data_IF_179093349677
#
_entry.id   IF_179093349677
#
_cell.length_a   1.000
_cell.length_b   1.000
_cell.length_c   1.000
_cell.angle_alpha   90.00
_cell.angle_beta   90.00
_cell.angle_gamma   90.00
#
_symmetry.space_group_name_H-M   'P 1'
#
loop_
_entity.id
_entity.type
_entity.pdbx_description
1 polymer ?
#
# COMPACT_ATOMS: atom_id res chain seq x y z
N UNK A 1 -13.22 32.36 -1.36
CA UNK A 1 -14.47 31.83 -1.17
C UNK A 1 -14.61 30.52 -1.76
N UNK A 2 -15.51 29.90 -1.15
CA UNK A 2 -15.96 27.95 -2.09
C UNK A 2 -16.18 28.49 -3.42
N UNK A 3 -17.28 29.19 -3.72
CA UNK A 3 -17.72 29.75 -5.11
C UNK A 3 -17.02 30.18 -5.70
N UNK A 4 -15.37 31.08 -5.22
CA UNK A 4 -14.16 31.35 -6.27
C UNK A 4 -13.39 29.80 -6.44
N UNK A 5 -13.25 29.30 -5.47
CA UNK A 5 -12.23 27.88 -5.58
C UNK A 5 -12.92 26.99 -6.37
N UNK A 6 -14.37 26.50 -6.39
CA UNK A 6 -15.21 25.49 -7.30
C UNK A 6 -15.17 26.45 -8.91
N UNK A 7 -15.31 27.79 -9.13
CA UNK A 7 -15.19 28.50 -10.05
C UNK A 7 -13.70 28.49 -10.72
N UNK A 8 -13.06 28.29 -10.12
CA UNK A 8 -11.50 28.45 -10.54
C UNK A 8 -11.07 26.94 -10.96
N UNK A 9 -11.51 25.83 -10.81
CA UNK A 9 -11.85 24.23 -11.02
C UNK A 9 -12.29 24.05 -12.09
N UNK A 10 -13.78 24.28 -12.53
CA UNK A 10 -14.06 24.96 -13.25
C UNK A 10 -13.89 25.20 -14.60
N UNK A 11 -13.20 26.09 -14.23
CA UNK A 11 -12.78 27.00 -15.53
C UNK A 11 -11.18 25.86 -16.43
N UNK A 12 -10.75 25.30 -15.12
CA UNK A 12 -9.68 24.55 -15.78
C UNK A 12 -10.25 23.22 -16.24
N UNK A 13 -11.24 22.81 -15.40
CA UNK A 13 -11.36 21.52 -16.19
C UNK A 13 -12.55 21.96 -17.43
N UNK A 14 -12.92 22.84 -17.66
CA UNK A 14 -13.63 23.24 -19.21
C UNK A 14 -12.40 23.12 -20.11
N UNK A 15 -11.32 23.90 -19.38
CA UNK A 15 -10.12 24.19 -20.75
C UNK A 15 -9.67 22.82 -20.93
N UNK A 16 -9.15 21.80 -19.75
CA UNK A 16 -8.81 20.32 -19.97
C UNK A 16 -9.96 19.75 -21.25
N UNK A 17 -11.14 19.71 -21.02
CA UNK A 17 -12.35 19.25 -22.10
C UNK A 17 -12.34 19.96 -22.99
N UNK A 18 -11.66 21.29 -23.65
CA UNK A 18 -11.65 22.15 -24.41
C UNK A 18 -10.43 21.29 -25.29
N UNK A 19 -9.41 20.77 -24.70
CA UNK A 19 -8.31 20.59 -25.24
C UNK A 19 -8.48 19.08 -26.16
N UNK A 20 -8.98 18.61 -24.81
CA UNK A 20 -9.36 16.97 -25.40
C UNK A 20 -10.38 16.50 -26.73
N UNK A 21 -11.34 17.65 -26.52
CA UNK A 21 -12.52 17.73 -27.47
C UNK A 21 -11.91 18.16 -28.83
N UNK A 22 -10.67 19.19 -28.72
CA UNK A 22 -10.07 19.77 -29.84
C UNK A 22 -9.09 18.42 -30.61
N UNK A 23 -8.90 17.31 -30.15
CA UNK A 23 -7.99 16.27 -30.26
C UNK A 23 -8.98 14.74 -30.82
N UNK A 24 -10.12 15.25 -31.07
CA UNK A 24 -11.21 14.19 -31.34
C UNK A 24 -11.76 13.36 -29.85
N UNK A 25 -10.96 13.60 -29.14
CA UNK A 25 -11.13 12.97 -27.45
C UNK A 25 -12.43 13.71 -26.57
N UNK A 26 -13.34 12.91 -26.66
CA UNK A 26 -14.54 13.39 -25.73
C UNK A 26 -15.48 14.65 -26.62
N UNK A 27 -16.56 14.80 -25.91
CA UNK A 27 -17.48 16.08 -26.55
C UNK A 27 -17.75 17.26 -25.53
N UNK A 28 -17.35 18.72 -26.01
CA UNK A 28 -17.84 19.56 -25.19
C UNK A 28 -19.23 19.47 -24.48
N UNK A 29 -19.72 20.10 -23.44
CA UNK A 29 -21.12 20.62 -23.09
C UNK A 29 -21.22 21.64 -24.16
N UNK A 30 -22.20 21.76 -24.57
CA UNK A 30 -22.91 22.63 -25.70
C UNK A 30 -22.98 24.29 -24.84
N UNK A 31 -22.27 25.08 -25.50
CA UNK A 31 -22.76 26.73 -25.24
C UNK A 31 -23.22 27.30 -24.06
N UNK A 32 -23.01 26.82 -22.88
CA UNK A 32 -23.26 27.50 -21.08
C UNK A 32 -22.00 27.86 -20.74
N UNK A 33 -21.87 29.47 -20.36
CA UNK A 33 -21.22 29.88 -19.40
C UNK A 33 -21.27 28.71 -17.98
N UNK A 34 -20.64 28.21 -17.48
CA UNK A 34 -20.79 27.69 -16.58
C UNK A 34 -20.46 28.56 -15.23
N UNK A 35 -21.42 28.69 -14.18
CA UNK A 35 -21.40 28.77 -13.17
C UNK A 35 -21.23 28.62 -11.99
N UNK A 36 -20.04 28.24 -11.06
CA UNK A 36 -20.21 27.24 -9.96
C UNK A 36 -20.60 28.15 -8.87
N UNK A 37 -21.63 27.44 -8.17
CA UNK A 37 -22.18 27.67 -7.19
C UNK A 37 -22.19 26.46 -6.21
N UNK A 38 -21.56 26.77 -4.96
CA UNK A 38 -21.08 25.79 -3.78
C UNK A 38 -22.33 25.48 -3.11
N UNK A 39 -22.28 24.15 -2.83
CA UNK A 39 -22.98 23.55 -2.11
C UNK A 39 -22.53 22.57 -1.15
N UNK A 40 -22.78 22.70 0.19
CA UNK A 40 -21.74 22.34 1.04
C UNK A 40 -22.23 20.71 1.16
N UNK A 41 -21.49 19.74 1.39
CA UNK A 41 -21.80 18.55 1.48
C UNK A 41 -20.96 18.63 2.78
N UNK A 42 -21.92 17.62 4.07
CA UNK A 42 -21.71 17.46 5.09
C UNK A 42 -21.38 15.60 5.29
N UNK A 43 -20.56 15.10 6.22
CA UNK A 43 -20.04 14.03 6.38
C UNK A 43 -19.31 12.91 5.43
N UNK A 44 -18.52 13.99 4.62
CA UNK A 44 -17.24 13.70 3.88
C UNK A 44 -15.72 12.77 5.12
N UNK A 45 -15.57 11.49 4.70
CA UNK A 45 -14.51 11.11 4.90
C UNK A 45 -13.54 11.59 4.10
N UNK A 46 -12.13 11.94 4.28
CA UNK A 46 -10.74 12.29 4.35
C UNK A 46 -10.30 12.02 2.66
N UNK A 47 -10.38 10.19 2.88
CA UNK A 47 -10.10 9.51 1.70
C UNK A 47 -11.66 9.43 0.16
N UNK A 48 -12.37 10.24 0.85
CA UNK A 48 -13.62 10.49 -0.14
C UNK A 48 -13.00 11.78 -0.86
N UNK A 49 -12.45 12.69 -0.14
CA UNK A 49 -11.80 13.86 -0.73
C UNK A 49 -10.21 13.60 -1.19
N UNK A 50 -9.32 12.92 -1.34
CA UNK A 50 -8.27 12.63 -1.85
C UNK A 50 -8.81 11.60 -3.31
N UNK A 51 -9.69 10.71 -3.19
CA UNK A 51 -10.06 10.60 -4.35
C UNK A 51 -10.61 11.37 -5.51
N UNK A 52 -11.57 11.83 -4.94
CA UNK A 52 -12.14 13.30 -5.57
C UNK A 52 -11.00 14.33 -6.26
N UNK A 53 -9.81 14.52 -5.39
CA UNK A 53 -8.93 15.22 -6.09
C UNK A 53 -7.81 14.54 -6.86
N UNK A 54 -7.95 12.96 -7.06
CA UNK A 54 -6.69 12.33 -7.79
C UNK A 54 -8.13 12.44 -8.81
N UNK A 55 -9.15 12.12 -9.01
CA UNK A 55 -10.32 11.72 -10.20
C UNK A 55 -10.25 13.05 -10.92
N UNK A 56 -10.12 14.40 -10.16
CA UNK A 56 -10.06 15.72 -11.25
C UNK A 56 -8.86 15.80 -12.06
N UNK A 57 -7.46 15.64 -11.17
CA UNK A 57 -6.18 16.20 -11.66
C UNK A 57 -6.04 14.85 -12.78
N UNK A 58 -6.88 13.43 -12.62
CA UNK A 58 -6.41 12.88 -13.55
C UNK A 58 -7.03 13.53 -14.77
N UNK A 59 -8.41 14.15 -14.81
CA UNK A 59 -9.52 14.63 -15.66
C UNK A 59 -9.00 15.69 -16.07
N UNK A 60 -7.52 16.42 -15.97
CA UNK A 60 -6.83 18.01 -16.06
C UNK A 60 -5.63 17.39 -16.75
N UNK A 61 -4.81 16.56 -16.23
CA UNK A 61 -3.58 16.22 -16.19
C UNK A 61 -2.84 16.49 -17.95
N UNK A 62 -3.53 16.13 -18.72
CA UNK A 62 -3.36 16.21 -20.37
C UNK A 62 -3.36 17.72 -20.95
N UNK A 63 -3.83 18.47 -20.40
CA UNK A 63 -3.66 19.82 -20.69
C UNK A 63 -3.16 20.84 -20.39
N UNK A 64 -1.81 21.11 -21.72
CA UNK A 64 -1.17 21.99 -21.61
C UNK A 64 -0.69 23.18 -20.15
N UNK A 65 -1.57 23.69 -19.90
CA UNK A 65 -1.29 24.45 -18.69
C UNK A 65 -1.68 23.77 -17.40
N UNK A 66 -2.30 22.67 -16.91
CA UNK A 66 -2.23 22.06 -16.11
C UNK A 66 -1.47 22.30 -15.00
N UNK A 67 -0.26 22.36 -15.30
CA UNK A 67 1.07 22.08 -14.06
C UNK A 67 1.63 23.11 -13.50
N UNK A 68 1.17 24.13 -14.03
CA UNK A 68 1.53 25.28 -13.78
C UNK A 68 -0.05 25.95 -13.32
N UNK A 69 -1.29 25.37 -13.48
CA UNK A 69 -2.24 26.58 -12.94
C UNK A 69 -2.61 27.15 -11.55
N UNK A 70 -3.53 27.40 -11.44
CA UNK A 70 -3.48 27.65 -9.62
C UNK A 70 -4.95 26.84 -9.37
N UNK A 71 -5.34 25.95 -10.03
CA UNK A 71 -6.22 24.90 -9.92
C UNK A 71 -5.40 23.94 -9.18
N UNK A 72 -4.31 23.37 -10.19
CA UNK A 72 -3.18 22.05 -9.67
C UNK A 72 -2.49 22.32 -8.14
N UNK A 73 -2.02 23.49 -7.89
CA UNK A 73 -1.81 24.06 -6.80
C UNK A 73 -3.01 23.97 -5.50
N UNK A 74 -3.93 24.39 -6.08
CA UNK A 74 -5.15 23.94 -5.30
C UNK A 74 -5.48 22.97 -4.63
N UNK A 75 -5.44 22.08 -5.75
CA UNK A 75 -5.81 20.35 -5.66
C UNK A 75 -4.43 20.00 -4.62
N UNK A 76 -3.47 20.32 -4.92
CA UNK A 76 -2.16 19.63 -3.97
C UNK A 76 -2.20 20.31 -2.84
N UNK A 77 -2.93 21.39 -2.38
CA UNK A 77 -3.39 21.76 -1.40
C UNK A 77 -4.32 20.94 -0.12
N UNK A 78 -5.50 20.95 -0.84
CA UNK A 78 -6.62 20.06 -0.76
C UNK A 78 -6.05 18.54 -0.31
N UNK A 79 -5.67 17.94 -1.31
CA UNK A 79 -5.06 16.32 -0.72
C UNK A 79 -4.18 16.57 0.29
N UNK A 80 -2.92 17.58 0.23
CA UNK A 80 -1.92 17.26 1.41
C UNK A 80 -2.83 17.84 2.54
N UNK A 81 -3.83 18.93 2.93
CA UNK A 81 -4.72 18.80 3.99
C UNK A 81 -5.44 17.74 4.16
N UNK A 82 -6.22 16.98 3.31
CA UNK A 82 -7.14 15.85 3.61
C UNK A 82 -6.35 14.53 3.84
N UNK A 83 -4.90 14.72 3.33
CA UNK A 83 -3.86 13.33 3.93
C UNK A 83 -3.91 13.48 5.55
N UNK A 84 -3.81 14.59 5.89
CA UNK A 84 -3.33 14.76 7.38
C UNK A 84 -4.57 14.37 8.29
N UNK A 85 -5.34 14.66 7.63
CA UNK A 85 -6.84 13.85 8.15
C UNK A 85 -6.85 12.33 8.71
N UNK A 86 -5.87 11.71 7.57
CA UNK A 86 -6.43 10.07 7.21
C UNK A 86 -5.96 9.61 8.95
N UNK A 87 -6.62 8.79 9.73
CA UNK A 87 -6.39 8.39 10.72
C UNK A 87 -4.84 7.36 10.71
N UNK A 88 -4.17 8.14 11.73
CA UNK A 88 -2.55 7.47 11.75
C UNK A 88 -1.70 8.01 10.57
N UNK A 89 -2.15 8.52 10.13
CA UNK A 89 -1.29 9.54 8.70
C UNK A 89 -0.31 10.34 9.16
N UNK A 90 -0.57 11.55 10.48
CA UNK A 90 0.53 12.35 10.96
C UNK A 90 1.64 12.31 11.93
N UNK A 91 0.71 10.72 12.21
CA UNK A 91 1.57 10.04 13.18
C UNK A 91 2.60 8.40 12.55
N UNK A 92 2.71 8.11 11.66
CA UNK A 92 2.84 7.72 10.75
C UNK A 92 4.53 8.02 10.83
N UNK A 93 5.72 8.01 10.45
CA UNK A 93 6.80 7.72 10.32
C UNK A 93 7.01 8.20 8.90
N UNK A 94 7.58 9.07 8.73
CA UNK A 94 8.14 9.47 6.97
C UNK A 94 8.80 7.70 6.19
N UNK A 95 9.60 7.57 7.39
CA UNK A 95 10.46 6.68 7.04
C UNK A 95 9.71 4.92 6.87
N UNK A 96 9.85 4.69 5.45
CA UNK A 96 9.19 3.30 5.06
C UNK A 96 9.89 2.16 5.60
N UNK A 97 9.51 1.78 7.26
CA UNK A 97 9.80 0.80 7.47
C UNK A 97 9.09 -0.69 6.99
N UNK A 98 10.00 -1.44 5.89
CA UNK A 98 9.19 -2.67 5.65
C UNK A 98 9.27 -3.33 7.30
N UNK A 99 7.63 -4.07 7.45
CA UNK A 99 7.70 -4.28 8.42
C UNK A 99 8.46 -5.05 9.14
N UNK A 100 8.87 -4.78 10.56
CA UNK A 100 10.29 -5.23 11.24
C UNK A 100 10.17 -7.06 11.36
N UNK A 101 11.25 -7.42 10.41
CA UNK A 101 11.55 -8.55 9.85
C UNK A 101 11.55 -9.71 11.09
N UNK A 102 10.50 -10.80 11.14
CA UNK A 102 10.15 -11.57 12.65
C UNK A 102 11.92 -11.74 13.10
N UNK A 103 11.81 -11.88 14.70
CA UNK A 103 12.62 -12.60 15.32
C UNK A 103 12.32 -14.44 15.13
N UNK A 104 13.13 -14.81 15.86
CA UNK A 104 12.64 -16.30 16.03
C UNK A 104 11.59 -17.48 15.58
N UNK A 105 11.29 -17.49 14.04
CA UNK A 105 9.70 -17.65 14.06
C UNK A 105 9.74 -19.07 14.45
N UNK A 106 8.39 -19.23 14.79
CA UNK A 106 7.57 -20.40 15.64
C UNK A 106 6.75 -21.50 14.84
N UNK A 107 7.13 -22.75 14.71
CA UNK A 107 6.64 -23.81 13.93
C UNK A 107 5.72 -24.59 14.49
N UNK A 108 4.84 -25.09 13.84
CA UNK A 108 3.40 -26.50 14.35
C UNK A 108 3.33 -27.27 13.01
N UNK A 109 4.02 -28.38 13.77
CA UNK A 109 4.02 -29.27 12.43
C UNK A 109 3.00 -30.33 12.28
N UNK A 110 2.52 -31.08 12.34
CA UNK A 110 1.89 -33.03 11.95
C UNK A 110 2.60 -33.94 11.86
N UNK A 111 2.64 -34.96 10.65
CA UNK A 111 3.56 -35.62 10.37
C UNK A 111 4.47 -35.21 9.75
N UNK A 112 4.23 -34.36 8.79
CA UNK A 112 5.52 -33.79 7.88
C UNK A 112 5.98 -32.45 8.52
N UNK A 113 7.60 -32.46 8.71
CA UNK A 113 8.57 -31.45 9.16
C UNK A 113 8.69 -30.66 7.86
N UNK A 114 9.06 -29.74 7.44
CA UNK A 114 9.88 -29.43 5.93
C UNK A 114 10.61 -28.89 6.49
N UNK A 115 11.82 -28.76 6.09
CA UNK A 115 13.03 -28.52 5.70
C UNK A 115 13.14 -26.89 5.78
N UNK A 116 12.76 -26.30 6.87
CA UNK A 116 13.01 -24.80 6.72
C UNK A 116 13.80 -24.36 7.77
N UNK A 117 15.15 -23.36 7.02
CA UNK A 117 15.94 -23.25 8.17
C UNK A 117 15.42 -22.18 9.05
N UNK A 118 15.97 -22.07 10.22
CA UNK A 118 15.56 -20.70 11.24
C UNK A 118 14.49 -21.66 12.11
N UNK A 119 13.42 -22.12 11.84
CA UNK A 119 12.07 -22.34 12.54
C UNK A 119 12.32 -23.02 13.75
N UNK A 120 11.86 -22.66 15.04
CA UNK A 120 11.70 -23.22 16.25
C UNK A 120 10.12 -23.93 16.58
N UNK A 121 10.10 -25.23 15.90
CA UNK A 121 9.33 -26.19 16.19
C UNK A 121 8.90 -26.45 17.28
N UNK A 122 7.55 -26.28 17.48
CA UNK A 122 7.07 -26.32 19.35
C UNK A 122 5.92 -27.07 19.32
N UNK A 123 5.31 -27.35 20.56
CA UNK A 123 4.07 -28.33 21.22
C UNK A 123 2.92 -26.96 20.67
N UNK A 124 1.61 -27.43 20.46
CA UNK A 124 0.39 -26.72 20.27
C UNK A 124 0.53 -25.84 21.45
N UNK A 125 0.56 -25.82 22.60
CA UNK A 125 0.70 -25.47 24.21
C UNK A 125 1.66 -24.22 23.66
N UNK A 126 3.19 -24.38 23.19
CA UNK A 126 3.90 -23.59 23.18
C UNK A 126 3.64 -22.38 22.12
N UNK A 127 2.88 -22.89 20.87
CA UNK A 127 2.60 -22.19 20.03
C UNK A 127 2.00 -21.11 20.77
N UNK A 128 0.86 -21.86 21.54
CA UNK A 128 -0.22 -20.61 22.19
C UNK A 128 0.50 -19.56 22.93
N UNK A 129 1.17 -20.18 23.48
CA UNK A 129 1.92 -19.23 24.66
C UNK A 129 3.10 -17.91 23.79
N UNK A 130 3.25 -18.29 22.72
CA UNK A 130 4.23 -17.60 21.87
C UNK A 130 3.19 -16.74 21.01
N UNK A 131 1.63 -17.34 20.53
CA UNK A 131 1.17 -17.00 19.40
C UNK A 131 1.02 -15.31 19.38
N UNK A 132 0.73 -14.70 20.20
CA UNK A 132 1.01 -13.41 20.54
C UNK A 132 1.82 -12.47 19.94
N UNK A 133 3.02 -12.61 20.33
CA UNK A 133 4.36 -12.21 20.37
C UNK A 133 5.52 -12.73 19.48
N UNK A 134 5.26 -14.16 18.81
CA UNK A 134 6.02 -14.50 17.63
C UNK A 134 5.63 -13.56 16.97
N UNK A 135 7.14 -13.00 16.02
CA UNK A 135 7.14 -12.75 15.16
C UNK A 135 6.48 -13.03 13.41
N UNK A 136 6.67 -14.45 13.71
CA UNK A 136 5.86 -15.09 12.65
C UNK A 136 5.69 -16.66 12.97
N UNK A 137 4.56 -16.68 12.55
CA UNK A 137 4.11 -18.39 12.93
C UNK A 137 3.83 -19.41 11.37
N UNK A 138 4.53 -20.38 11.75
CA UNK A 138 4.72 -21.07 10.65
C UNK A 138 4.02 -22.43 10.40
N UNK A 139 2.59 -22.94 9.96
CA UNK A 139 2.04 -24.33 10.30
C UNK A 139 1.80 -25.20 9.09
N UNK A 140 1.96 -26.22 9.30
CA UNK A 140 2.02 -27.35 8.25
C UNK A 140 0.56 -27.67 8.41
N UNK A 141 -0.39 -27.78 6.97
CA UNK A 141 -1.88 -27.63 6.48
C UNK A 141 -2.49 -28.94 7.53
N UNK A 142 -1.65 -30.08 7.94
CA UNK A 142 -1.80 -31.30 8.92
C UNK A 142 -2.61 -31.01 10.19
N UNK A 143 -1.90 -29.37 10.43
CA UNK A 143 -1.93 -28.86 11.97
C UNK A 143 -3.06 -28.17 12.25
N UNK A 144 -4.08 -27.81 11.09
CA UNK A 144 -5.13 -26.89 11.32
C UNK A 144 -6.35 -27.40 12.10
N UNK A 145 -6.17 -29.25 12.36
CA UNK A 145 -7.82 -29.43 13.13
C UNK A 145 -7.04 -29.67 14.63
N UNK A 146 -5.56 -29.26 14.98
CA UNK A 146 -5.07 -29.15 16.13
C UNK A 146 -5.08 -27.95 16.59
N UNK A 147 -5.31 -27.05 16.44
CA UNK A 147 -5.75 -25.70 16.71
C UNK A 147 -7.08 -25.30 17.63
N UNK A 148 -7.16 -24.65 18.11
CA UNK A 148 -8.51 -24.26 19.08
C UNK A 148 -9.23 -23.24 18.01
N UNK A 149 -10.41 -23.12 18.65
CA UNK A 149 -11.11 -22.37 17.09
C UNK A 149 -11.51 -20.99 17.32
N UNK A 150 -10.92 -20.69 18.35
CA UNK A 150 -10.77 -19.01 18.43
C UNK A 150 -9.15 -18.85 18.86
N UNK A 151 -8.24 -18.62 18.31
CA UNK A 151 -6.95 -18.10 17.95
C UNK A 151 -7.05 -16.24 18.53
N UNK A 152 -5.86 -16.16 19.75
CA UNK A 152 -5.44 -14.52 19.96
C UNK A 152 -5.34 -13.99 18.39
N UNK A 153 -6.20 -12.64 18.31
CA UNK A 153 -5.62 -11.76 17.01
C UNK A 153 -4.01 -11.45 16.98
N UNK A 154 -3.51 -11.61 16.14
CA UNK A 154 -1.71 -11.21 16.08
C UNK A 154 -1.78 -10.50 14.78
N UNK A 155 -0.84 -9.47 14.79
CA UNK A 155 -0.23 -8.29 13.90
C UNK A 155 0.76 -9.21 12.86
N UNK A 156 1.55 -10.20 13.33
CA UNK A 156 2.95 -10.90 12.76
C UNK A 156 1.90 -12.06 11.70
N UNK A 157 2.90 -12.45 10.45
CA UNK A 157 2.28 -13.01 9.28
C UNK A 157 2.28 -14.74 9.98
N UNK A 158 1.35 -15.12 9.28
CA UNK A 158 1.32 -16.73 9.52
C UNK A 158 1.57 -16.71 8.39
N UNK A 159 2.04 -17.87 7.69
CA UNK A 159 2.48 -18.74 6.93
C UNK A 159 1.95 -20.32 7.11
N UNK A 160 0.85 -20.75 6.37
CA UNK A 160 0.39 -22.34 6.08
C UNK A 160 0.87 -22.94 4.88
N UNK A 161 2.02 -23.88 5.58
CA UNK A 161 2.46 -24.80 4.61
C UNK A 161 1.85 -25.69 3.68
N UNK A 162 1.83 -26.31 2.51
CA UNK A 162 1.01 -27.36 1.92
C UNK A 162 2.30 -28.25 1.01
N UNK A 163 1.70 -29.52 0.58
CA UNK A 163 2.22 -30.34 -0.03
C UNK A 163 1.45 -29.77 -1.60
N UNK A 164 2.37 -30.11 -2.91
CA UNK A 164 1.93 -30.39 -4.36
C UNK A 164 0.46 -30.67 -4.00
N UNK A 165 -0.58 -29.72 -4.41
CA UNK A 165 -1.84 -30.21 -4.68
C UNK A 165 -2.64 -29.69 -3.21
N UNK A 166 -2.00 -28.56 -2.97
CA UNK A 166 -2.65 -27.84 -1.83
C UNK A 166 -3.85 -28.18 -0.35
N UNK A 167 -4.63 -27.57 -0.11
CA UNK A 167 -5.60 -27.62 1.22
C UNK A 167 -6.63 -28.44 0.39
N UNK A 168 -7.19 -29.25 1.26
CA UNK A 168 -8.30 -29.67 0.90
C UNK A 168 -9.91 -28.67 1.26
N UNK A 169 -10.79 -28.78 0.79
CA UNK A 169 -12.10 -28.01 1.22
C UNK A 169 -12.23 -28.02 2.66
N UNK A 170 -11.99 -28.94 3.62
CA UNK A 170 -12.40 -28.89 4.99
C UNK A 170 -10.85 -27.48 5.27
N UNK A 171 -10.08 -28.22 5.11
CA UNK A 171 -8.82 -27.21 5.46
C UNK A 171 -8.82 -25.93 5.08
N UNK A 172 -9.24 -25.75 3.94
CA UNK A 172 -9.49 -24.29 3.85
C UNK A 172 -10.66 -23.60 4.53
N UNK A 173 -11.50 -23.71 4.98
CA UNK A 173 -12.64 -23.85 6.11
C UNK A 173 -11.67 -22.94 7.60
N UNK A 174 -10.91 -23.90 8.05
CA UNK A 174 -10.10 -23.55 8.93
C UNK A 174 -8.92 -22.73 8.50
N UNK A 175 -8.71 -23.15 6.89
CA UNK A 175 -7.69 -22.01 7.76
C UNK A 175 -8.05 -20.26 7.04
N UNK A 176 -9.45 -20.14 6.98
CA UNK A 176 -10.00 -18.92 7.21
C UNK A 176 -10.23 -18.48 8.40
N UNK A 177 -9.95 -19.42 9.62
CA UNK A 177 -10.30 -18.99 10.90
C UNK A 177 -8.85 -18.31 11.12
N UNK A 178 -7.74 -18.28 10.86
CA UNK A 178 -5.90 -17.92 10.87
C UNK A 178 -6.22 -16.15 10.80
N UNK A 179 -6.97 -15.72 9.84
CA UNK A 179 -7.02 -14.48 8.84
C UNK A 179 -6.22 -14.55 7.95
N UNK A 180 -5.17 -13.29 7.89
CA UNK A 180 -4.91 -13.35 6.57
C UNK A 180 -3.68 -14.15 6.86
N UNK A 181 -3.61 -15.68 6.77
CA UNK A 181 -2.51 -16.87 6.43
C UNK A 181 -2.49 -16.61 4.94
N UNK A 182 -0.75 -16.79 4.65
CA UNK A 182 -0.25 -17.25 3.38
C UNK A 182 -0.26 -18.29 3.14
N UNK A 183 -0.80 -18.65 2.31
CA UNK A 183 -0.73 -20.47 1.80
C UNK A 183 1.00 -20.48 1.06
N UNK A 184 1.43 -21.46 1.20
CA UNK A 184 3.06 -21.16 0.65
C UNK A 184 2.90 -23.19 0.73
N UNK A 185 3.62 -23.35 -1.01
CA UNK A 185 3.30 -24.85 -1.03
C UNK A 185 4.81 -25.13 -1.64
N UNK A 186 5.14 -26.35 -0.79
CA UNK A 186 6.36 -26.58 -0.95
C UNK A 186 6.87 -27.82 -1.73
N UNK A 187 7.71 -28.11 -2.56
CA UNK A 187 8.89 -27.04 -2.81
C UNK A 187 9.21 -25.78 -3.35
N UNK A 188 8.16 -25.95 -4.22
CA UNK A 188 7.79 -24.42 -5.33
C UNK A 188 8.40 -23.39 -4.29
N UNK A 189 7.56 -22.60 -3.64
CA UNK A 189 7.82 -21.49 -2.61
C UNK A 189 9.11 -21.48 -1.29
N UNK A 190 10.07 -22.90 -1.32
CA UNK A 190 11.20 -22.77 -0.50
C UNK A 190 11.86 -22.12 -0.60
N UNK A 191 12.29 -21.43 -1.18
CA UNK A 191 13.66 -20.08 -1.21
C UNK A 191 13.04 -18.65 -1.12
N UNK A 192 11.64 -18.49 -1.60
CA UNK A 192 10.63 -17.71 -1.27
C UNK A 192 10.87 -17.46 0.60
N UNK A 193 10.06 -18.63 0.71
CA UNK A 193 10.30 -18.61 2.16
C UNK A 193 10.96 -18.69 3.52
N UNK A 194 12.39 -19.13 2.71
CA UNK A 194 13.40 -18.87 3.41
C UNK A 194 13.77 -18.11 3.52
N UNK A 195 13.69 -16.94 2.34
CA UNK A 195 13.97 -15.49 2.33
C UNK A 195 13.15 -14.19 3.68
N UNK A 196 11.83 -15.19 3.64
CA UNK A 196 10.93 -14.36 4.25
C UNK A 196 11.23 -14.30 5.99
N UNK A 197 11.82 -15.73 6.30
CA UNK A 197 11.92 -15.79 7.52
C UNK A 197 13.89 -15.35 8.15
N UNK A 198 14.60 -15.22 7.19
CA UNK A 198 16.09 -14.96 8.02
C UNK A 198 16.10 -13.41 8.71
N UNK A 199 16.51 -13.64 9.86
CA UNK A 199 16.90 -12.22 10.33
C UNK A 199 17.62 -11.25 9.44
N UNK A 200 17.38 -10.09 9.75
CA UNK A 200 18.38 -9.28 9.30
C UNK A 200 20.23 -8.93 9.71
N UNK A 201 20.60 -9.95 9.41
CA UNK A 201 21.76 -9.82 9.91
C UNK A 201 22.10 -8.03 9.45
N UNK A 202 22.55 -7.53 10.22
CA UNK A 202 22.61 -5.93 10.03
C UNK A 202 24.07 -5.71 9.61
N UNK A 203 23.70 -5.48 8.09
CA UNK A 203 25.36 -5.75 7.58
C UNK A 203 25.17 -3.99 7.62
N UNK A 204 26.36 -3.24 8.67
CA UNK A 204 26.84 -2.12 8.65
C UNK A 204 26.87 -1.37 7.77
N UNK A 205 25.44 -0.32 7.46
CA UNK A 205 25.54 0.82 6.11
C UNK A 205 26.92 1.58 6.53
N UNK A 206 28.12 1.07 5.09
CA UNK A 206 28.64 1.76 4.65
C UNK A 206 28.05 3.05 4.28
N UNK A 207 28.31 4.39 5.12
CA UNK A 207 27.27 5.51 4.49
C UNK A 207 28.15 6.01 3.24
N UNK A 208 27.11 6.45 2.53
CA UNK A 208 27.49 6.76 1.56
C UNK A 208 28.34 8.40 1.76
N UNK A 209 29.29 8.17 1.17
CA UNK A 209 30.02 9.67 1.31
C UNK A 209 29.53 11.11 0.79
N UNK A 210 29.47 11.80 1.84
CA UNK A 210 29.30 13.29 1.17
C UNK A 210 29.63 13.78 -0.33
N UNK A 211 29.13 14.46 -1.29
CA UNK A 211 29.58 14.73 -2.68
C UNK A 211 28.28 14.32 -3.44
N UNK A 212 27.55 15.59 -3.41
CA UNK A 212 26.87 16.46 -4.32
C UNK A 212 26.83 17.25 -4.11
N UNK A 213 28.45 18.10 -4.99
CA UNK A 213 28.50 19.57 -5.98
C UNK A 213 27.35 19.42 -6.90
N UNK A 214 26.49 20.72 -6.80
CA UNK A 214 25.71 20.73 -8.13
C UNK A 214 26.17 22.43 -8.75
N UNK A 215 26.68 21.11 -9.74
CA UNK A 215 27.56 21.75 -10.75
C UNK A 215 26.59 22.38 -11.99
N UNK A 216 26.23 23.65 -11.55
CA UNK A 216 25.22 24.27 -12.52
C UNK A 216 25.58 24.18 -14.30
N UNK A 217 25.31 23.87 -15.28
CA UNK A 217 25.74 23.63 -16.62
C UNK A 217 25.03 25.04 -17.27
N UNK A 218 25.70 26.09 -17.13
CA UNK A 218 25.21 27.13 -18.28
C UNK A 218 25.07 26.70 -19.61
N UNK A 219 24.11 26.06 -20.15
CA UNK A 219 24.01 26.58 -21.68
C UNK A 219 24.79 27.88 -22.43
N UNK A 220 25.83 27.56 -23.33
CA UNK A 220 25.81 28.91 -23.73
C UNK A 220 25.05 28.77 -25.32
N UNK A 221 24.89 29.57 -26.11
CA UNK A 221 24.18 29.72 -26.77
C UNK A 221 24.90 29.67 -28.15
N UNK A 222 24.45 29.13 -29.38
CA UNK A 222 25.06 28.97 -30.99
C UNK A 222 25.46 29.86 -31.42
N UNK A 223 26.68 30.04 -31.91
CA UNK A 223 27.14 30.73 -32.80
C UNK A 223 26.13 31.01 -34.37
N UNK A 224 26.05 32.18 -34.72
CA UNK A 224 25.02 31.98 -36.24
C UNK A 224 25.99 31.75 -37.73
#
# INVERSE_FOLDING_TARGET
SPDEAGQLLLEENLAAARWRAGRGRGRLPAGRLLTYRHRPVEDWEPVEVLKAVHAYSHATADSPGWAGSAAHRFTVDVAHAAAQHLPGYAEAPWRWRRPSRPGVPVGLCGTWRPDVADISWTTPTELLQRWAHADAVVLTSEVLEQLPAKLPTRSGPVYLLTRPGGLTPHQWELAGLLGQALLVELPTAAAWLQEQLQPDIGVPQRSPRAGMDHTWVRLRPRPS
#
